data_IF_069098174066
#
_entry.id   IF_069098174066
#
_cell.length_a   1.000
_cell.length_b   1.000
_cell.length_c   1.000
_cell.angle_alpha   90.00
_cell.angle_beta   90.00
_cell.angle_gamma   90.00
#
_symmetry.space_group_name_H-M   'P 1'
#
loop_
_entity.id
_entity.type
_entity.pdbx_description
1 polymer ?
#
# COMPACT_ATOMS: atom_id res chain seq x y z
N UNK A 1 5.20 -3.11 -11.28
CA UNK A 1 6.49 -2.64 -12.05
C UNK A 1 7.82 -3.85 -11.51
N UNK A 2 8.90 -4.14 -12.17
CA UNK A 2 9.40 -5.04 -11.57
C UNK A 2 10.97 -5.11 -10.42
N UNK A 3 10.43 -3.94 -9.86
CA UNK A 3 11.39 -4.01 -8.30
C UNK A 3 11.38 -4.63 -7.92
N UNK A 4 12.55 -5.32 -6.97
CA UNK A 4 12.29 -6.88 -5.75
C UNK A 4 11.91 -5.63 -4.23
N UNK A 5 11.64 -7.06 -4.00
CA UNK A 5 10.73 -6.79 -2.55
C UNK A 5 11.61 -5.49 -1.60
N UNK A 6 12.53 -5.45 -1.60
CA UNK A 6 13.72 -5.51 -0.56
C UNK A 6 13.97 -3.73 -0.79
N UNK A 7 13.52 -3.33 -2.25
CA UNK A 7 13.55 -1.63 -2.35
C UNK A 7 12.13 -1.51 -2.59
N UNK A 8 11.32 -1.79 -1.54
CA UNK A 8 9.72 -1.26 -1.16
C UNK A 8 10.05 -0.82 -0.02
N UNK A 9 8.79 0.03 -0.19
CA UNK A 9 8.38 0.47 1.17
C UNK A 9 6.73 0.51 1.78
N UNK A 10 6.82 -0.30 3.37
CA UNK A 10 5.64 -0.89 3.25
C UNK A 10 4.37 0.41 3.14
N UNK A 11 3.50 0.14 2.58
CA UNK A 11 2.37 1.09 2.78
C UNK A 11 1.16 1.19 3.49
N UNK A 12 0.72 1.32 4.21
CA UNK A 12 -0.38 1.26 4.82
C UNK A 12 -1.89 2.03 3.67
N UNK A 13 -2.83 0.97 3.72
CA UNK A 13 -3.85 1.06 3.25
C UNK A 13 -4.85 2.21 3.87
N UNK A 14 -5.21 1.68 5.28
CA UNK A 14 -6.13 3.05 6.23
C UNK A 14 -4.53 3.66 6.72
N UNK A 15 -4.80 4.56 6.53
CA UNK A 15 -3.58 5.83 7.12
C UNK A 15 -3.32 5.31 8.57
N UNK A 16 -1.96 5.15 9.06
CA UNK A 16 -1.86 5.11 10.51
C UNK A 16 -2.02 6.06 11.06
N UNK A 17 -2.04 7.85 10.65
CA UNK A 17 -2.30 8.84 11.33
C UNK A 17 -3.87 8.68 11.57
N UNK A 18 -4.76 7.42 10.92
CA UNK A 18 -6.30 7.73 11.36
C UNK A 18 -6.43 6.30 11.82
N UNK A 19 -5.35 5.95 12.83
CA UNK A 19 -5.71 4.94 13.05
C UNK A 19 -5.54 3.60 12.57
N UNK A 20 -4.90 3.71 11.25
CA UNK A 20 -4.91 2.10 10.93
C UNK A 20 -4.13 1.08 11.23
N UNK A 21 -4.16 -0.08 11.53
CA UNK A 21 -3.81 -1.17 12.00
C UNK A 21 -2.03 -1.23 11.94
N UNK A 22 -0.99 -1.87 12.87
CA UNK A 22 0.30 -2.16 11.88
C UNK A 22 0.28 -3.84 11.69
N UNK A 23 -0.70 -4.40 10.48
CA UNK A 23 -0.46 -5.33 10.51
C UNK A 23 -0.39 -5.91 8.68
N UNK A 24 -0.44 -7.22 8.67
CA UNK A 24 -0.63 -7.38 7.11
C UNK A 24 -1.87 -7.36 6.12
N UNK A 25 -3.34 -7.78 7.02
CA UNK A 25 -4.27 -7.11 6.51
C UNK A 25 -4.40 -5.89 6.04
N UNK A 26 -3.46 -4.86 6.91
CA UNK A 26 -3.69 -3.42 6.29
C UNK A 26 -2.54 -2.26 5.79
N UNK A 27 -1.41 -3.77 5.57
CA UNK A 27 -0.11 -3.05 4.42
C UNK A 27 0.23 -3.68 3.10
N UNK A 28 0.80 -3.46 2.16
CA UNK A 28 1.08 -3.84 0.79
C UNK A 28 2.91 -2.84 0.69
N UNK A 29 3.57 -3.70 -0.10
CA UNK A 29 5.06 -3.32 -0.48
C UNK A 29 4.81 -2.45 -1.68
N UNK A 30 5.16 -1.19 -1.79
CA UNK A 30 5.40 -0.80 -2.85
C UNK A 30 6.70 0.10 -3.24
N UNK A 31 7.16 -0.06 -4.38
CA UNK A 31 7.98 0.99 -4.64
C UNK A 31 8.09 2.51 -4.48
N UNK A 32 9.38 2.99 -4.35
CA UNK A 32 9.07 4.53 -4.53
C UNK A 32 8.05 5.56 -5.41
N UNK A 33 8.38 5.41 -6.24
CA UNK A 33 7.50 6.18 -7.39
C UNK A 33 5.73 5.55 -7.15
N UNK A 34 5.65 4.26 -6.65
CA UNK A 34 4.01 3.67 -6.35
C UNK A 34 3.40 4.13 -5.00
N UNK A 35 4.80 4.43 -4.25
CA UNK A 35 4.41 4.73 -2.78
C UNK A 35 4.05 6.26 -2.79
N UNK A 36 4.61 6.99 -3.48
CA UNK A 36 4.72 8.60 -3.58
C UNK A 36 3.08 8.64 -4.71
N UNK A 37 2.85 8.01 -5.47
CA UNK A 37 1.16 7.82 -6.21
C UNK A 37 0.15 7.13 -5.39
N UNK A 38 0.53 6.61 -4.06
CA UNK A 38 -0.75 6.26 -3.30
C UNK A 38 -0.74 7.41 -2.35
N UNK A 39 0.24 7.96 -1.73
CA UNK A 39 0.18 9.74 -0.82
C UNK A 39 -0.31 10.48 -1.72
N UNK A 40 -0.15 10.73 -2.81
CA UNK A 40 0.13 12.41 -3.11
C UNK A 40 -0.38 12.17 -4.68
N UNK A 41 -0.69 10.97 -5.34
CA UNK A 41 -0.91 11.08 -7.01
C UNK A 41 -2.28 10.18 -7.27
N UNK A 42 -3.35 10.80 -5.97
CA UNK A 42 -4.74 10.70 -5.58
C UNK A 42 -5.01 9.40 -6.37
N UNK A 43 -4.18 8.14 -5.90
CA UNK A 43 -4.68 6.35 -5.84
C UNK A 43 -5.36 6.66 -4.71
N UNK A 44 -6.29 5.63 -4.74
CA UNK A 44 -7.11 5.00 -3.95
C UNK A 44 -7.00 3.48 -4.28
N UNK A 45 -6.36 2.86 -2.94
CA UNK A 45 -5.92 1.42 -2.74
C UNK A 45 -7.13 0.99 -1.90
N UNK A 46 -7.25 -0.20 -2.11
CA UNK A 46 -8.29 -1.24 -1.41
C UNK A 46 -7.68 -2.46 -1.92
N UNK A 47 -7.42 -3.25 -0.17
CA UNK A 47 -6.61 -4.24 -0.51
C UNK A 47 -8.15 -5.49 0.23
N UNK A 48 -8.14 -6.23 -0.34
CA UNK A 48 -8.85 -7.72 0.18
C UNK A 48 -8.15 -8.64 1.33
N UNK A 49 -8.49 -8.46 2.41
CA UNK A 49 -7.95 -9.44 3.39
C UNK A 49 -8.20 -10.48 3.18
N UNK A 50 -8.58 -11.47 2.47
CA UNK A 50 -8.65 -12.19 2.89
C UNK A 50 -7.33 -13.05 1.04
N UNK A 51 -7.91 -12.73 0.24
CA UNK A 51 -7.49 -12.86 -1.32
C UNK A 51 -5.78 -12.30 -1.55
N UNK A 52 -5.53 -11.06 -1.25
CA UNK A 52 -4.71 -10.08 -1.32
C UNK A 52 -4.35 -9.13 -1.96
N UNK A 53 -5.39 -9.41 -2.66
CA UNK A 53 -5.96 -8.63 -4.12
C UNK A 53 -5.96 -7.08 -3.72
N UNK A 54 -4.98 -6.42 -4.23
CA UNK A 54 -4.84 -4.75 -4.32
C UNK A 54 -5.63 -4.46 -5.85
N UNK A 55 -6.64 -3.30 -5.43
CA UNK A 55 -7.29 -2.72 -6.40
C UNK A 55 -7.16 -1.17 -6.09
N UNK A 56 -6.67 -0.10 -7.53
CA UNK A 56 -6.15 0.52 -7.82
C UNK A 56 -7.18 1.46 -8.38
N UNK A 57 -8.16 2.84 -8.15
CA UNK A 57 -9.18 3.76 -8.76
C UNK A 57 -8.74 4.94 -8.65
#
# INVERSE_FOLDING_TARGET
CEVIFDHCNIHHIEYWENGGPTDLNNMVPLCSQHHHAAHEGGWKLTLNPKTRKLTIS
#
